data_IF_439796552157
#
_entry.id   IF_439796552157
#
_cell.length_a   1.000
_cell.length_b   1.000
_cell.length_c   1.000
_cell.angle_alpha   90.00
_cell.angle_beta   90.00
_cell.angle_gamma   90.00
#
_symmetry.space_group_name_H-M   'P 1'
#
loop_
_entity.id
_entity.type
_entity.pdbx_description
1 polymer ?
#
# COMPACT_ATOMS: atom_id res chain seq x y z
N UNK A 1 17.59 2.69 -17.12
CA UNK A 1 17.13 1.86 -15.97
C UNK A 1 15.52 1.66 -16.61
N UNK A 2 14.86 0.51 -16.73
CA UNK A 2 13.58 0.49 -17.40
C UNK A 2 12.30 1.14 -15.92
N UNK A 3 12.01 2.19 -16.65
CA UNK A 3 10.94 2.76 -16.02
C UNK A 3 10.02 2.05 -15.60
N UNK A 4 9.64 1.38 -14.56
CA UNK A 4 8.76 0.72 -13.57
C UNK A 4 7.36 1.59 -14.37
N UNK A 5 6.27 0.82 -14.95
CA UNK A 5 5.23 1.70 -14.78
C UNK A 5 4.53 2.08 -13.82
N UNK A 6 4.21 3.39 -13.81
CA UNK A 6 3.62 4.36 -12.11
C UNK A 6 2.39 3.64 -12.64
N UNK A 7 1.60 3.65 -10.95
CA UNK A 7 0.02 2.91 -10.94
C UNK A 7 -0.67 3.93 -10.34
N UNK A 8 -1.62 4.79 -10.07
CA UNK A 8 -1.49 5.75 -9.53
C UNK A 8 -3.00 4.58 -8.52
N UNK A 9 -3.15 5.33 -7.36
CA UNK A 9 -4.53 4.85 -6.68
C UNK A 9 -5.67 4.59 -7.22
N UNK A 10 -6.22 5.76 -8.43
CA UNK A 10 -7.06 5.55 -9.06
C UNK A 10 -7.24 4.74 -10.03
N UNK A 11 -5.78 3.98 -10.12
CA UNK A 11 -5.71 2.79 -11.18
C UNK A 11 -6.24 1.55 -10.81
N UNK A 12 -6.47 1.30 -9.17
CA UNK A 12 -6.38 0.10 -8.24
C UNK A 12 -8.09 -0.58 -8.53
N UNK A 13 -8.60 0.41 -8.21
CA UNK A 13 -9.99 -0.06 -8.58
C UNK A 13 -11.08 0.75 -9.69
N UNK A 14 -11.34 0.14 -10.58
CA UNK A 14 -12.52 0.84 -11.68
C UNK A 14 -13.81 1.24 -10.88
N UNK A 15 -14.46 0.13 -9.47
CA UNK A 15 -15.35 0.71 -9.07
C UNK A 15 -15.14 0.58 -7.46
N UNK A 16 -15.42 1.66 -6.42
CA UNK A 16 -15.84 1.06 -5.19
C UNK A 16 -16.74 1.50 -4.89
N UNK A 17 -18.07 0.49 -4.82
CA UNK A 17 -19.02 0.55 -4.51
C UNK A 17 -19.60 -0.53 -3.34
N UNK A 18 -21.07 -0.48 -3.22
CA UNK A 18 -21.57 -1.19 -1.95
C UNK A 18 -21.92 -2.77 -2.18
N UNK A 19 -21.40 -3.53 -3.11
CA UNK A 19 -22.21 -4.84 -3.80
C UNK A 19 -20.27 -5.23 -3.87
N UNK A 20 -19.48 -4.61 -3.53
CA UNK A 20 -18.23 -4.80 -4.18
C UNK A 20 -16.86 -4.01 -4.47
N UNK A 21 -15.64 -4.82 -4.53
CA UNK A 21 -14.30 -4.17 -5.37
C UNK A 21 -14.57 -4.39 -7.00
N UNK A 22 -14.52 -3.70 -7.99
CA UNK A 22 -13.84 -4.08 -8.98
C UNK A 22 -12.94 -3.36 -9.19
N UNK A 23 -11.80 -4.86 -9.63
CA UNK A 23 -10.41 -4.11 -9.96
C UNK A 23 -9.91 -3.43 -11.11
N UNK A 24 -9.20 -2.56 -11.60
CA UNK A 24 -8.95 -1.64 -12.08
C UNK A 24 -8.36 -2.80 -13.60
N UNK A 25 -8.61 -2.66 -15.10
CA UNK A 25 -7.97 -3.34 -15.96
C UNK A 25 -6.54 -3.30 -15.72
N UNK A 26 -5.82 -2.02 -15.59
CA UNK A 26 -4.80 -1.83 -15.16
C UNK A 26 -3.97 -2.38 -14.09
N UNK A 27 -4.39 -2.76 -12.93
CA UNK A 27 -3.67 -3.41 -11.71
C UNK A 27 -3.96 -4.67 -12.71
N UNK A 28 -4.91 -5.10 -12.96
CA UNK A 28 -4.74 -6.73 -13.55
C UNK A 28 -3.89 -6.75 -14.67
N UNK A 29 -3.43 -6.07 -15.43
CA UNK A 29 -2.23 -5.89 -16.45
C UNK A 29 -0.99 -5.95 -15.82
N UNK A 30 -1.02 -5.84 -15.10
CA UNK A 30 0.71 -5.00 -14.11
C UNK A 30 0.52 -6.12 -12.65
N UNK A 31 -0.47 -6.82 -12.99
CA UNK A 31 0.02 -7.92 -11.64
C UNK A 31 1.09 -8.94 -11.89
N UNK A 32 2.01 -9.12 -10.86
CA UNK A 32 3.14 -9.61 -10.80
C UNK A 32 4.23 -9.00 -11.66
N UNK A 33 3.88 -7.90 -11.83
CA UNK A 33 4.94 -6.98 -12.32
C UNK A 33 5.84 -5.85 -11.66
N UNK A 34 6.72 -5.40 -11.39
CA UNK A 34 7.44 -4.13 -10.98
C UNK A 34 6.84 -2.83 -11.33
N UNK A 35 6.18 -2.21 -10.25
CA UNK A 35 4.83 -0.81 -10.93
C UNK A 35 5.88 0.15 -9.76
N UNK A 36 5.74 1.16 -9.92
CA UNK A 36 5.87 2.71 -8.90
C UNK A 36 4.12 3.12 -8.52
N UNK A 37 4.48 3.44 -7.33
CA UNK A 37 3.06 4.24 -6.59
C UNK A 37 3.46 5.13 -5.61
N UNK A 38 3.30 6.21 -5.59
CA UNK A 38 3.13 7.35 -4.69
C UNK A 38 2.32 7.65 -3.78
N UNK A 39 2.84 7.58 -2.70
CA UNK A 39 1.60 7.90 -1.37
C UNK A 39 2.51 8.26 -0.42
N UNK A 40 1.52 8.00 1.17
CA UNK A 40 1.95 8.29 2.52
C UNK A 40 2.32 6.39 2.79
N UNK A 41 3.59 6.51 3.45
CA UNK A 41 3.83 5.55 3.79
C UNK A 41 3.43 5.67 5.53
N UNK A 42 2.85 4.36 5.79
CA UNK A 42 2.76 4.39 7.58
C UNK A 42 2.83 3.05 8.10
N UNK A 43 3.58 2.32 9.20
CA UNK A 43 3.87 0.96 9.86
C UNK A 43 2.45 0.96 9.91
N UNK A 44 2.15 -0.37 9.35
CA UNK A 44 0.92 -1.07 9.71
C UNK A 44 0.42 -1.37 11.01
N UNK A 45 1.47 -1.66 11.80
CA UNK A 45 1.41 -2.19 13.40
C UNK A 45 2.30 -0.97 14.00
N UNK A 46 2.18 -0.23 15.77
CA UNK A 46 3.23 0.52 16.24
C UNK A 46 4.31 -0.47 16.21
N UNK A 47 6.00 0.23 15.92
CA UNK A 47 6.92 -0.31 16.17
C UNK A 47 6.89 -1.46 14.58
N UNK A 48 6.31 -1.62 13.76
CA UNK A 48 6.65 -2.89 12.97
C UNK A 48 7.41 -2.14 11.64
N UNK A 49 8.24 -2.43 10.83
CA UNK A 49 8.57 -2.39 9.79
C UNK A 49 8.32 -3.21 8.94
N UNK A 50 8.49 -4.47 9.26
CA UNK A 50 7.97 -5.59 8.09
C UNK A 50 6.48 -5.48 7.20
N UNK A 51 6.29 -4.70 7.66
CA UNK A 51 4.93 -4.58 6.94
C UNK A 51 4.22 -2.64 6.84
N UNK A 52 4.54 -2.00 5.99
CA UNK A 52 3.72 -0.97 5.68
C UNK A 52 2.69 -0.60 4.80
N UNK A 53 1.84 0.52 5.57
CA UNK A 53 0.66 0.26 4.47
C UNK A 53 1.08 1.92 3.59
N UNK A 54 0.70 1.84 2.26
CA UNK A 54 0.83 3.03 1.60
C UNK A 54 -0.53 3.33 1.36
N UNK A 55 -1.00 4.72 1.51
CA UNK A 55 -2.70 5.86 1.15
C UNK A 55 -2.10 6.50 0.91
N UNK A 56 -3.24 7.05 -0.35
CA UNK A 56 -3.03 8.41 -1.13
C UNK A 56 -3.46 9.44 -0.51
N UNK A 57 -3.66 9.90 1.00
CA UNK A 57 -3.51 10.74 1.40
C UNK A 57 -3.06 10.31 3.11
N UNK A 58 -1.86 11.32 3.88
CA UNK A 58 -1.69 10.80 4.88
C UNK A 58 -2.72 10.48 6.14
N UNK A 59 -3.21 8.99 6.38
CA UNK A 59 -3.61 8.52 7.28
C UNK A 59 -3.64 9.70 8.45
N UNK A 60 -4.75 10.55 8.85
CA UNK A 60 -4.91 10.86 10.13
C UNK A 60 -4.81 10.38 10.89
N UNK A 61 -4.08 10.55 11.98
CA UNK A 61 -3.99 9.75 13.46
C UNK A 61 -4.88 10.89 13.95
N UNK A 62 -6.21 10.26 13.54
CA UNK A 62 -7.86 10.50 14.22
C UNK A 62 -7.54 10.11 15.78
N UNK A 63 -6.82 10.69 16.97
CA UNK A 63 -7.71 10.53 18.44
C UNK A 63 -9.10 10.39 17.77
N UNK A 64 -10.22 9.72 18.37
CA UNK A 64 -11.51 9.68 17.91
C UNK A 64 -11.77 8.06 16.81
N UNK A 65 -11.83 7.19 17.11
CA UNK A 65 -12.20 6.30 16.41
C UNK A 65 -12.34 5.18 16.92
N UNK A 66 -12.71 4.21 17.67
CA UNK A 66 -12.95 3.52 18.25
C UNK A 66 -12.83 1.82 17.51
N UNK A 67 -12.01 0.88 17.69
CA UNK A 67 -12.20 -0.48 17.75
C UNK A 67 -13.00 -1.42 16.53
N UNK A 68 -12.17 -0.35 15.80
CA UNK A 68 -12.07 -0.96 14.02
C UNK A 68 -11.06 -0.09 13.25
N UNK A 69 -9.35 0.04 13.37
CA UNK A 69 -9.21 0.54 12.50
C UNK A 69 -8.83 0.19 11.22
N UNK A 70 -9.72 0.31 10.82
CA UNK A 70 -9.63 -0.67 9.33
C UNK A 70 -9.18 0.81 8.54
N UNK A 71 -7.78 0.63 7.90
CA UNK A 71 -7.18 1.23 6.52
C UNK A 71 -8.15 1.38 5.12
N UNK A 72 -7.78 2.37 4.77
CA UNK A 72 -9.16 2.93 3.84
C UNK A 72 -9.57 1.64 2.74
N UNK A 73 -10.13 1.44 1.82
CA UNK A 73 -10.31 0.40 1.40
C UNK A 73 -9.46 0.13 -0.18
N UNK A 74 -8.83 1.59 -0.30
CA UNK A 74 -7.70 1.50 -1.57
C UNK A 74 -6.26 1.66 -1.00
N UNK A 75 -5.98 1.19 0.69
CA UNK A 75 -5.19 0.72 0.72
C UNK A 75 -4.45 -0.10 0.31
N UNK A 76 -2.82 0.16 0.48
CA UNK A 76 -1.73 -1.09 -0.18
C UNK A 76 -0.89 -1.27 0.91
N UNK A 77 -0.78 -2.53 1.14
CA UNK A 77 0.33 -3.13 1.59
C UNK A 77 1.98 -3.36 1.36
N UNK A 78 2.85 -2.85 1.67
CA UNK A 78 3.99 -2.39 1.29
C UNK A 78 4.86 -3.52 2.01
N UNK A 79 5.31 -4.15 1.43
CA UNK A 79 6.35 -5.52 2.45
C UNK A 79 7.73 -4.91 1.47
N UNK A 80 8.52 -4.57 2.59
CA UNK A 80 9.98 -4.07 1.75
C UNK A 80 10.97 -5.19 1.74
N UNK A 81 11.81 -4.80 0.97
CA UNK A 81 13.18 -5.98 1.12
C UNK A 81 13.30 -5.68 2.64
N UNK A 82 14.08 -7.11 3.14
CA UNK A 82 14.93 -6.49 4.64
C UNK A 82 16.15 -5.29 4.51
N UNK A 83 16.29 -5.30 3.33
CA UNK A 83 17.53 -4.00 3.80
C UNK A 83 16.81 -2.91 3.72
N UNK A 84 15.56 -2.77 3.12
CA UNK A 84 14.90 -1.52 3.08
C UNK A 84 13.94 -1.29 3.96
N UNK A 85 13.87 -2.11 4.93
CA UNK A 85 13.02 -2.20 6.35
C UNK A 85 13.45 -1.22 7.51
N UNK A 86 13.69 0.35 7.15
CA UNK A 86 13.95 1.08 8.02
C UNK A 86 14.57 2.52 7.92
N UNK A 87 14.09 2.71 6.66
CA UNK A 87 14.67 3.94 6.17
C UNK A 87 13.56 4.72 5.40
N UNK A 88 12.30 4.59 6.15
CA UNK A 88 10.84 5.31 5.96
C UNK A 88 10.19 6.72 6.43
N UNK A 89 10.03 8.06 6.12
CA UNK A 89 9.61 8.79 6.91
C UNK A 89 8.16 8.68 6.93
N UNK A 90 7.78 8.14 8.02
CA UNK A 90 6.03 8.30 8.31
C UNK A 90 5.22 9.87 8.10
N UNK A 91 4.35 10.17 7.06
CA UNK A 91 3.50 10.98 6.87
C UNK A 91 4.05 12.03 5.47
N UNK A 92 5.47 11.63 4.88
CA UNK A 92 5.65 12.03 4.09
C UNK A 92 5.36 11.38 2.69
N UNK A 93 5.35 12.23 1.72
CA UNK A 93 5.25 11.16 0.01
C UNK A 93 6.16 10.90 -0.46
N UNK A 94 6.05 9.52 -0.36
CA UNK A 94 7.24 8.65 -0.93
C UNK A 94 6.81 7.81 -2.22
N UNK A 95 7.64 8.03 -2.94
CA UNK A 95 7.51 6.93 -4.50
C UNK A 95 7.93 5.68 -4.17
N UNK A 96 7.58 4.22 -4.03
CA UNK A 96 7.39 2.91 -3.95
C UNK A 96 7.80 2.23 -5.10
N UNK A 97 9.07 1.52 -4.82
CA UNK A 97 8.54 0.42 -6.25
C UNK A 97 9.03 -0.98 -5.67
N UNK A 98 7.66 -1.74 -6.27
CA UNK A 98 7.82 -3.22 -5.73
C UNK A 98 6.95 -3.79 -6.82
N UNK A 99 6.64 -5.06 -6.44
CA UNK A 99 5.98 -6.10 -7.50
C UNK A 99 4.78 -6.20 -7.05
N UNK A 100 4.04 -5.91 -7.94
CA UNK A 100 2.48 -5.56 -7.62
C UNK A 100 1.45 -6.98 -7.50
N UNK A 101 1.10 -7.20 -6.87
CA UNK A 101 0.45 -8.51 -6.16
C UNK A 101 -0.83 -7.77 -5.88
N UNK A 102 -2.84 -8.78 -6.41
CA UNK A 102 -3.95 -8.21 -5.69
C UNK A 102 -4.60 -9.98 -5.10
N UNK A 103 -5.01 -9.52 -4.50
CA UNK A 103 -5.95 -9.98 -3.64
C UNK A 103 -6.17 -10.03 -2.22
N UNK A 104 -7.21 -10.82 -1.25
CA UNK A 104 -7.31 -10.63 -0.34
C UNK A 104 -6.23 -10.60 1.08
N UNK A 105 -5.42 -10.22 1.37
CA UNK A 105 -4.36 -10.26 2.32
C UNK A 105 -5.00 -9.71 3.51
N UNK A 106 -5.16 -10.66 4.81
CA UNK A 106 -5.46 -10.26 6.15
C UNK A 106 -3.87 -10.50 7.16
N UNK A 107 -3.58 -9.41 7.45
CA UNK A 107 -2.50 -9.73 8.70
C UNK A 107 -3.20 -9.53 10.05
N UNK A 108 -3.27 -10.65 10.90
CA UNK A 108 -4.10 -10.69 12.41
C UNK A 108 -3.09 -9.97 13.03
N UNK A 109 -1.65 -10.03 12.51
CA UNK A 109 -1.22 -9.36 14.04
C UNK A 109 -1.26 -8.00 13.94
N UNK A 110 -1.53 -7.21 12.58
CA UNK A 110 -1.56 -6.04 12.29
C UNK A 110 -2.84 -5.54 12.45
N UNK A 111 -3.99 -6.26 12.67
CA UNK A 111 -5.32 -6.17 12.64
C UNK A 111 -5.62 -5.30 11.22
N UNK A 112 -5.41 -5.54 10.22
CA UNK A 112 -5.50 -4.82 9.12
C UNK A 112 -5.65 -6.05 7.79
N UNK A 113 -6.67 -5.94 6.77
CA UNK A 113 -6.41 -6.41 5.82
C UNK A 113 -6.63 -5.17 4.48
N UNK A 114 -5.74 -5.81 3.31
CA UNK A 114 -5.37 -5.14 1.97
C UNK A 114 -6.01 -6.27 0.89
N UNK A 115 -6.21 -5.49 0.07
CA UNK A 115 -6.28 -6.38 -1.22
C UNK A 115 -5.86 -6.63 -2.54
N UNK A 116 -4.38 -5.12 -1.86
CA UNK A 116 -3.41 -4.76 -2.88
C UNK A 116 -2.13 -4.94 -2.60
N UNK A 117 -0.94 -5.86 -2.67
CA UNK A 117 0.28 -5.11 -2.02
C UNK A 117 1.14 -4.94 -2.96
N UNK A 118 2.58 -4.71 -2.84
CA UNK A 118 3.64 -4.41 -3.18
C UNK A 118 4.80 -5.15 -2.63
N UNK A 119 5.27 -6.60 -3.11
CA UNK A 119 6.19 -6.95 -2.17
C UNK A 119 7.39 -6.73 -2.94
N UNK A 120 8.72 -7.01 -2.06
CA UNK A 120 10.71 -6.16 -2.36
C UNK A 120 10.57 -4.90 -2.29
N UNK A 121 9.51 -4.04 -2.09
CA UNK A 121 9.50 -2.94 -2.18
C UNK A 121 10.69 -1.97 -1.83
N UNK A 122 10.94 -1.48 -2.44
CA UNK A 122 12.01 -0.14 -2.27
C UNK A 122 11.46 1.32 -2.35
N UNK A 123 11.96 2.14 -1.83
CA UNK A 123 11.38 3.61 -2.27
C UNK A 123 13.01 4.91 -1.90
N UNK A 124 12.85 5.61 -2.75
CA UNK A 124 14.27 6.59 -2.67
C UNK A 124 13.66 7.14 -1.41
N UNK A 125 15.04 7.73 -0.39
CA UNK A 125 15.25 8.52 0.62
C UNK A 125 14.72 9.98 -0.04
N UNK A 126 14.13 11.09 0.07
CA UNK A 126 14.40 12.01 -0.81
C UNK A 126 14.10 13.25 0.32
#
# INVERSE_FOLDING_TARGET
MPQSPFLDFDELFARIGVLGHEFHERLEALDGTTVTMRGYLAPAAPGSREVLVLTRAPAATGREGGTDQGWPEDAVFVLPAAEEAGDFAPGRLTEVEGVLEHGPLRLDAAGASSLVRLRGARWAPS
#
